data_IF_613196033150
#
_entry.id   IF_613196033150
#
_cell.length_a   1.000
_cell.length_b   1.000
_cell.length_c   1.000
_cell.angle_alpha   90.00
_cell.angle_beta   90.00
_cell.angle_gamma   90.00
#
_symmetry.space_group_name_H-M   'P 1'
#
loop_
_entity.id
_entity.type
_entity.pdbx_description
1 polymer ?
#
# COMPACT_ATOMS: atom_id res chain seq x y z
N UNK A 1 23.90 15.58 -69.95
CA UNK A 1 23.64 14.14 -69.72
C UNK A 1 24.70 13.50 -68.90
N UNK A 2 24.72 13.39 -67.09
CA UNK A 2 25.37 12.45 -66.68
C UNK A 2 25.38 12.33 -65.11
N UNK A 3 24.23 11.79 -64.56
CA UNK A 3 23.45 12.14 -63.24
C UNK A 3 24.86 11.08 -62.08
N UNK A 4 25.11 11.33 -61.08
CA UNK A 4 25.61 11.25 -60.22
C UNK A 4 24.70 10.65 -58.99
N UNK A 5 24.11 9.18 -59.07
CA UNK A 5 23.23 8.53 -57.32
C UNK A 5 24.71 8.14 -56.71
N UNK A 6 24.29 8.63 -55.78
CA UNK A 6 24.91 8.71 -54.50
C UNK A 6 24.20 7.78 -53.68
N UNK A 7 24.33 6.38 -53.46
CA UNK A 7 23.98 5.30 -52.64
C UNK A 7 24.35 5.55 -51.31
N UNK A 8 23.04 6.25 -50.33
CA UNK A 8 23.31 6.50 -48.93
C UNK A 8 22.97 5.01 -48.53
N UNK A 9 24.02 3.89 -47.74
CA UNK A 9 23.22 2.91 -47.22
C UNK A 9 23.24 3.17 -45.83
N UNK A 10 22.16 3.17 -45.18
CA UNK A 10 21.41 3.27 -43.74
C UNK A 10 21.93 1.80 -43.18
N UNK A 11 22.79 2.15 -42.57
CA UNK A 11 22.96 1.16 -41.62
C UNK A 11 22.21 1.01 -40.53
N UNK A 12 21.50 0.12 -40.05
CA UNK A 12 20.41 0.22 -39.23
C UNK A 12 21.24 -0.24 -38.11
N UNK A 13 21.38 1.03 -36.66
CA UNK A 13 21.99 0.99 -36.01
C UNK A 13 20.90 0.78 -34.05
N UNK A 14 21.20 -1.08 -34.18
CA UNK A 14 20.54 -1.52 -33.09
C UNK A 14 21.11 -0.76 -31.34
N UNK A 15 19.57 0.04 -31.55
CA UNK A 15 19.86 0.50 -29.85
C UNK A 15 19.76 -0.56 -28.88
N UNK A 16 20.27 -0.44 -27.58
CA UNK A 16 20.37 -1.58 -26.42
C UNK A 16 19.51 -0.46 -25.59
N UNK A 17 18.64 -0.46 -25.44
CA UNK A 17 17.81 0.44 -24.26
C UNK A 17 18.53 -0.29 -22.70
N UNK A 18 19.13 0.27 -21.92
CA UNK A 18 19.66 0.21 -20.56
C UNK A 18 18.78 0.94 -19.49
N UNK A 19 17.79 -0.17 -18.92
CA UNK A 19 17.38 0.27 -17.87
C UNK A 19 18.00 0.15 -16.27
N UNK A 20 18.11 1.96 -16.16
CA UNK A 20 18.83 2.01 -14.76
C UNK A 20 18.25 0.98 -13.63
N UNK A 21 19.10 0.28 -13.14
CA UNK A 21 18.70 0.04 -11.42
C UNK A 21 18.84 0.54 -10.30
N UNK A 22 17.89 1.62 -9.56
CA UNK A 22 17.71 2.19 -8.79
C UNK A 22 17.77 1.52 -7.47
N UNK A 23 18.61 0.73 -6.74
CA UNK A 23 18.74 0.40 -5.86
C UNK A 23 18.40 1.44 -4.41
N UNK A 24 16.95 0.75 -3.97
CA UNK A 24 16.60 1.33 -2.31
C UNK A 24 16.76 0.68 -1.37
N UNK A 25 17.99 1.17 -0.92
CA UNK A 25 18.17 0.18 0.53
C UNK A 25 17.23 0.81 1.82
N UNK A 26 16.16 -0.37 2.09
CA UNK A 26 16.18 -0.47 3.63
C UNK A 26 16.31 -0.95 4.92
N UNK A 27 16.02 -0.38 6.11
CA UNK A 27 16.64 -0.90 6.85
C UNK A 27 15.91 -2.01 7.54
N UNK A 28 16.96 -3.05 8.38
CA UNK A 28 17.04 -4.46 8.68
C UNK A 28 16.01 -3.90 10.15
N UNK A 29 14.96 -4.49 10.51
CA UNK A 29 14.42 -4.62 11.71
C UNK A 29 14.45 -6.58 12.11
N UNK A 30 14.94 -6.70 13.09
CA UNK A 30 15.13 -8.06 14.48
C UNK A 30 13.56 -8.70 14.58
N UNK A 31 13.49 -9.82 14.70
CA UNK A 31 12.25 -11.02 15.19
C UNK A 31 11.92 -10.24 16.55
N UNK A 32 10.22 -10.82 16.98
CA UNK A 32 9.72 -10.80 18.02
C UNK A 32 9.91 -12.29 18.26
N UNK A 33 10.02 -11.92 19.68
CA UNK A 33 10.39 -13.48 20.25
C UNK A 33 8.80 -14.26 21.04
N UNK A 34 8.65 -15.44 20.81
CA UNK A 34 7.68 -16.29 21.21
C UNK A 34 7.67 -16.38 22.94
N UNK A 35 6.21 -16.11 23.49
CA UNK A 35 5.95 -16.80 25.07
C UNK A 35 4.45 -16.84 24.56
N UNK A 36 3.75 -17.67 24.81
CA UNK A 36 3.61 -18.85 25.87
C UNK A 36 2.54 -18.43 26.44
N UNK A 37 1.72 -19.78 26.81
CA UNK A 37 0.63 -20.36 26.70
C UNK A 37 -0.37 -19.66 28.30
N UNK A 38 -1.84 -19.80 28.08
CA UNK A 38 -2.48 -20.20 29.33
C UNK A 38 -3.30 -19.65 30.68
N UNK A 39 -4.28 -19.17 30.86
CA UNK A 39 -5.19 -18.92 31.75
C UNK A 39 -6.50 -18.62 31.80
N UNK A 40 -7.27 -19.40 31.59
CA UNK A 40 -8.60 -18.93 31.87
C UNK A 40 -9.08 -18.94 33.45
N UNK A 41 -10.76 -18.15 33.53
CA UNK A 41 -10.67 -17.47 34.54
C UNK A 41 -12.15 -16.61 34.31
N UNK A 42 -13.64 -17.36 34.57
CA UNK A 42 -14.92 -16.83 34.19
C UNK A 42 -15.04 -15.18 33.66
N UNK A 43 -15.39 -14.92 32.71
CA UNK A 43 -16.07 -13.57 32.73
C UNK A 43 -17.39 -13.94 32.67
N UNK A 44 -17.94 -12.44 32.57
CA UNK A 44 -19.56 -12.60 32.35
C UNK A 44 -19.82 -12.10 30.91
N UNK A 45 -21.17 -12.81 30.64
CA UNK A 45 -21.88 -13.10 28.96
C UNK A 45 -21.22 -11.87 28.47
N UNK A 46 -20.19 -12.51 27.48
CA UNK A 46 -20.47 -11.97 26.08
C UNK A 46 -21.64 -11.23 25.36
N UNK A 47 -21.74 -10.11 26.24
CA UNK A 47 -23.05 -9.58 24.58
C UNK A 47 -22.20 -10.12 22.89
N UNK A 48 -23.10 -10.44 22.56
CA UNK A 48 -22.02 -10.78 20.95
C UNK A 48 -22.44 -9.76 20.03
N UNK A 49 -21.10 -9.23 20.18
CA UNK A 49 -21.12 -7.51 18.88
C UNK A 49 -21.19 -8.29 17.75
N UNK A 50 -22.67 -7.50 17.27
CA UNK A 50 -22.89 -7.72 16.04
C UNK A 50 -21.37 -7.68 15.03
N UNK A 51 -21.86 -8.79 14.16
CA UNK A 51 -20.55 -9.25 13.32
C UNK A 51 -20.08 -7.95 12.87
N UNK A 52 -18.48 -7.04 12.76
CA UNK A 52 -18.50 -6.33 12.15
C UNK A 52 -18.60 -6.21 10.55
N UNK A 53 -18.24 -6.94 9.89
CA UNK A 53 -18.49 -7.73 8.44
C UNK A 53 -20.20 -9.01 8.44
N UNK A 54 -20.41 -8.46 7.09
CA UNK A 54 -21.55 -9.48 6.83
C UNK A 54 -20.99 -10.86 6.37
N UNK A 55 -21.63 -12.10 6.57
CA UNK A 55 -21.14 -13.07 6.19
C UNK A 55 -20.63 -13.24 4.58
N UNK A 56 -20.77 -12.45 3.86
CA UNK A 56 -20.22 -12.13 2.47
C UNK A 56 -19.42 -11.73 1.84
N UNK A 57 -18.91 -10.64 2.87
CA UNK A 57 -17.66 -9.60 2.88
C UNK A 57 -16.99 -10.87 3.88
N UNK A 58 -16.93 -11.44 4.76
CA UNK A 58 -15.99 -12.40 5.80
C UNK A 58 -15.38 -13.36 4.76
N UNK A 59 -16.52 -14.02 3.78
CA UNK A 59 -16.10 -14.92 2.81
C UNK A 59 -15.28 -15.01 1.75
N UNK A 60 -15.45 -13.75 1.65
CA UNK A 60 -14.23 -12.80 0.55
C UNK A 60 -12.89 -12.41 1.00
N UNK A 61 -12.99 -11.98 2.25
CA UNK A 61 -11.44 -11.80 3.06
C UNK A 61 -10.67 -13.30 3.37
N UNK A 62 -11.58 -14.29 3.24
CA UNK A 62 -11.29 -15.32 4.00
C UNK A 62 -10.82 -16.50 2.65
N UNK A 63 -11.26 -16.02 1.27
CA UNK A 63 -10.50 -16.66 0.49
C UNK A 63 -9.80 -16.31 0.08
N UNK A 64 -8.43 -17.44 -0.66
CA UNK A 64 -7.01 -17.11 -0.68
C UNK A 64 -7.02 -16.49 -2.10
N UNK A 65 -7.82 -15.44 -2.11
CA UNK A 65 -7.42 -14.41 -3.29
C UNK A 65 -7.15 -13.29 -2.34
N UNK A 66 -6.06 -11.80 -2.96
CA UNK A 66 -5.87 -10.71 -2.08
C UNK A 66 -6.20 -9.80 -3.15
N UNK A 67 -7.66 -9.34 -3.13
CA UNK A 67 -8.16 -8.33 -4.05
C UNK A 67 -7.63 -6.92 -3.28
N UNK A 68 -7.86 -5.63 -4.55
CA UNK A 68 -7.43 -4.25 -3.97
C UNK A 68 -8.03 -3.72 -3.25
N UNK A 69 -9.28 -3.86 -3.17
CA UNK A 69 -10.29 -2.77 -2.86
C UNK A 69 -10.50 -3.55 -1.40
N UNK A 70 -10.16 -4.70 -0.82
CA UNK A 70 -10.28 -5.12 0.52
C UNK A 70 -9.21 -5.31 1.29
N UNK A 71 -7.80 -4.61 0.66
CA UNK A 71 -6.50 -4.21 1.76
C UNK A 71 -6.79 -3.44 2.76
N UNK A 72 -8.04 -2.83 2.95
CA UNK A 72 -7.74 -2.31 4.20
C UNK A 72 -8.74 -3.13 5.23
N UNK A 73 -9.28 -4.04 4.86
CA UNK A 73 -10.35 -4.68 5.50
C UNK A 73 -9.57 -5.95 6.35
N UNK A 74 -8.74 -6.68 5.26
CA UNK A 74 -7.65 -7.46 5.28
C UNK A 74 -6.51 -6.82 6.31
N UNK A 75 -6.03 -5.41 6.62
CA UNK A 75 -5.25 -5.20 7.23
C UNK A 75 -6.15 -5.08 8.48
N UNK A 76 -6.80 -4.36 8.90
CA UNK A 76 -8.51 -4.46 10.08
C UNK A 76 -7.91 -5.50 10.60
N UNK A 77 -8.82 -6.29 9.99
CA UNK A 77 -9.21 -7.70 10.53
C UNK A 77 -7.85 -8.49 10.82
N UNK A 78 -7.05 -8.48 9.71
CA UNK A 78 -5.92 -9.94 10.12
C UNK A 78 -4.34 -9.34 10.51
N UNK A 79 -4.22 -8.05 10.59
CA UNK A 79 -2.48 -7.47 10.55
C UNK A 79 -2.99 -7.56 12.10
N UNK A 80 -1.97 -8.21 13.25
CA UNK A 80 -1.53 -8.65 13.83
C UNK A 80 -1.47 -7.52 14.83
N UNK A 81 -0.29 -6.70 14.28
CA UNK A 81 0.22 -4.91 15.01
C UNK A 81 -1.22 -4.40 15.42
N UNK A 82 -1.79 -4.30 14.20
CA UNK A 82 -3.19 -3.80 14.19
C UNK A 82 -4.52 -3.97 15.42
N UNK A 83 -4.47 -5.12 15.18
CA UNK A 83 -5.35 -6.22 16.08
C UNK A 83 -4.35 -5.65 17.69
N UNK A 84 -3.84 -5.96 17.96
CA UNK A 84 -3.13 -5.92 18.93
C UNK A 84 -3.06 -4.63 19.19
N UNK A 85 -3.07 -3.54 18.72
CA UNK A 85 -3.33 -1.85 19.15
C UNK A 85 -5.09 -1.90 19.48
N UNK A 86 -5.76 -2.38 18.74
CA UNK A 86 -7.19 -1.71 18.67
C UNK A 86 -7.42 -2.88 19.99
N UNK A 87 -6.84 -4.26 20.53
CA UNK A 87 -7.20 -5.11 21.89
C UNK A 87 -7.09 -4.42 22.65
N UNK A 88 -6.01 -3.63 22.96
CA UNK A 88 -5.06 -3.20 23.51
C UNK A 88 -5.79 -1.80 24.55
N UNK A 89 -6.27 -0.51 23.16
CA UNK A 89 -6.97 0.10 23.31
C UNK A 89 -8.70 -0.22 23.99
N UNK A 90 -9.17 -1.33 23.47
CA UNK A 90 -10.26 -1.83 23.87
C UNK A 90 -10.43 -2.35 25.39
N UNK A 91 -9.30 -2.74 25.64
CA UNK A 91 -9.31 -3.20 27.07
C UNK A 91 -9.20 -2.35 28.10
N UNK A 92 -8.47 -1.01 27.61
CA UNK A 92 -8.29 -0.13 28.28
C UNK A 92 -9.60 0.75 28.78
N UNK A 93 -10.04 0.90 27.91
CA UNK A 93 -11.69 1.35 28.09
C UNK A 93 -12.41 0.20 29.04
N UNK A 94 -12.82 -0.82 28.88
CA UNK A 94 -13.15 -1.62 29.14
C UNK A 94 -12.79 -1.83 30.92
N UNK A 95 -11.66 -2.15 31.01
CA UNK A 95 -11.05 -1.92 32.60
C UNK A 95 -10.82 -0.25 33.10
N UNK A 96 -10.68 0.83 32.59
CA UNK A 96 -11.85 2.19 32.83
C UNK A 96 -13.21 2.03 33.35
N UNK A 97 -13.68 1.36 33.06
CA UNK A 97 -15.60 1.29 33.14
C UNK A 97 -15.28 0.53 34.18
N UNK A 98 -14.81 -0.62 34.39
CA UNK A 98 -15.11 -1.57 35.65
C UNK A 98 -14.41 -0.85 36.66
N UNK A 99 -13.51 0.10 36.41
CA UNK A 99 -12.61 1.03 37.90
C UNK A 99 -13.73 1.61 38.04
N UNK A 100 -14.52 2.50 37.18
CA UNK A 100 -15.62 3.62 37.58
C UNK A 100 -16.74 2.87 38.24
N UNK A 101 -17.00 1.76 37.79
CA UNK A 101 -18.48 1.29 38.61
C UNK A 101 -18.04 0.86 39.77
N UNK A 102 -16.45 0.24 40.15
CA UNK A 102 -16.29 -0.36 41.53
C UNK A 102 -15.97 1.17 42.22
N UNK A 103 -15.75 2.27 41.77
CA UNK A 103 -15.84 3.54 42.66
C UNK A 103 -17.37 4.02 42.45
N UNK A 104 -18.32 3.73 42.01
CA UNK A 104 -19.27 4.16 42.32
C UNK A 104 -20.51 3.20 43.19
N UNK A 105 -19.83 2.20 43.29
CA UNK A 105 -20.26 0.58 44.13
C UNK A 105 -20.18 1.17 45.44
N UNK A 106 -18.66 1.17 46.04
CA UNK A 106 -18.10 1.97 47.00
C UNK A 106 -18.28 3.18 47.49
N UNK A 107 -19.01 4.07 46.55
CA UNK A 107 -19.97 5.13 46.87
C UNK A 107 -20.99 5.07 47.70
N UNK A 108 -21.62 3.97 47.04
CA UNK A 108 -23.21 3.93 47.27
C UNK A 108 -23.03 3.14 48.78
N UNK A 109 -22.22 2.22 49.05
CA UNK A 109 -21.99 1.95 50.04
C UNK A 109 -21.51 2.52 51.48
N UNK A 110 -20.52 3.51 50.99
CA UNK A 110 -20.11 4.57 52.25
C UNK A 110 -21.50 5.70 52.32
N UNK A 111 -22.50 5.92 51.36
CA UNK A 111 -23.78 6.29 51.42
C UNK A 111 -24.84 5.50 52.58
N UNK A 112 -24.84 4.48 52.30
CA UNK A 112 -25.41 3.30 53.17
C UNK A 112 -25.25 3.62 54.63
N UNK A 113 -23.76 3.48 54.87
CA UNK A 113 -23.35 3.32 56.01
C UNK A 113 -23.28 4.62 56.67
N UNK A 114 -23.30 5.70 56.30
CA UNK A 114 -23.23 7.32 56.44
C UNK A 114 -24.86 7.28 57.05
N UNK A 115 -25.93 6.94 55.88
CA UNK A 115 -27.08 6.47 56.81
C UNK A 115 -27.54 6.05 58.21
N UNK A 116 -27.07 5.03 58.19
CA UNK A 116 -26.62 4.11 59.08
C UNK A 116 -26.28 4.71 60.45
N UNK A 117 -25.21 5.45 60.22
CA UNK A 117 -24.44 5.70 61.42
C UNK A 117 -25.47 7.60 61.93
N UNK A 118 -26.43 8.18 61.13
CA UNK A 118 -27.27 9.01 61.25
C UNK A 118 -28.35 8.56 61.69
N UNK A 119 -28.80 7.68 61.57
CA UNK A 119 -29.95 6.83 62.57
C UNK A 119 -29.63 6.55 63.56
N UNK A 120 -27.97 6.05 63.96
CA UNK A 120 -27.54 5.72 65.52
C UNK A 120 -27.46 6.75 66.37
N UNK A 121 -27.07 8.15 65.60
CA UNK A 121 -27.13 9.04 66.09
C UNK A 121 -24.92 9.61 66.13
N UNK A 122 -24.70 8.95 65.52
CA UNK A 122 -23.09 9.03 65.68
C UNK A 122 -22.71 9.98 64.30
N UNK A 123 -22.26 11.00 65.05
CA UNK A 123 -22.06 12.20 64.04
C UNK A 123 -20.84 12.25 63.89
N UNK A 124 -19.86 11.60 64.10
CA UNK A 124 -18.53 11.52 63.86
C UNK A 124 -18.06 10.36 62.76
N UNK A 125 -18.82 9.34 62.43
CA UNK A 125 -18.34 8.05 61.55
C UNK A 125 -19.61 8.42 60.57
N UNK A 126 -20.31 8.81 60.81
CA UNK A 126 -21.54 9.75 59.52
C UNK A 126 -21.05 10.73 58.76
N UNK A 127 -19.65 11.83 59.69
CA UNK A 127 -19.10 12.42 58.50
C UNK A 127 -17.95 12.13 58.30
N UNK A 128 -17.23 10.98 58.55
CA UNK A 128 -16.07 10.56 57.96
C UNK A 128 -16.70 9.19 56.59
N UNK A 129 -17.62 8.65 56.79
CA UNK A 129 -18.43 8.21 55.53
C UNK A 129 -18.79 9.14 54.66
N UNK A 130 -19.77 10.66 54.83
CA UNK A 130 -19.89 11.08 54.06
C UNK A 130 -18.06 12.03 53.26
N UNK A 131 -17.53 12.16 53.90
CA UNK A 131 -15.86 12.62 53.36
C UNK A 131 -15.35 11.08 51.81
N UNK A 132 -15.81 10.28 52.67
CA UNK A 132 -15.33 8.85 51.73
C UNK A 132 -16.41 8.89 50.27
N UNK A 133 -17.45 9.07 50.73
CA UNK A 133 -18.59 8.95 49.96
C UNK A 133 -17.90 9.85 48.58
N UNK A 134 -18.04 11.19 49.04
CA UNK A 134 -17.03 12.28 48.35
C UNK A 134 -16.29 12.23 47.50
N UNK A 135 -15.34 11.37 48.34
CA UNK A 135 -13.87 11.17 47.71
C UNK A 135 -13.91 9.98 46.74
N UNK A 136 -14.89 8.65 46.53
CA UNK A 136 -15.07 7.52 45.33
C UNK A 136 -15.63 8.55 44.44
N UNK A 137 -16.95 9.54 45.03
CA UNK A 137 -17.85 9.93 43.79
C UNK A 137 -16.62 10.93 42.55
N UNK A 138 -15.55 11.62 43.23
CA UNK A 138 -14.73 12.64 42.97
C UNK A 138 -14.20 12.25 41.59
N UNK A 139 -12.92 10.44 42.41
CA UNK A 139 -12.44 9.60 41.58
C UNK A 139 -13.48 9.12 40.55
N UNK A 140 -14.52 8.82 40.91
CA UNK A 140 -15.34 8.10 39.51
C UNK A 140 -15.83 8.39 38.61
N UNK A 141 -16.00 10.28 38.86
CA UNK A 141 -16.22 11.26 38.23
C UNK A 141 -14.37 11.29 37.26
N UNK A 142 -13.46 11.46 37.37
CA UNK A 142 -12.64 11.35 36.64
C UNK A 142 -12.53 10.33 35.87
N UNK A 143 -12.78 9.30 36.14
CA UNK A 143 -12.82 7.76 35.05
C UNK A 143 -14.29 8.52 34.33
N UNK A 144 -15.65 8.79 34.63
CA UNK A 144 -16.52 9.07 33.36
C UNK A 144 -16.03 9.97 32.77
N UNK A 145 -14.84 11.63 32.90
CA UNK A 145 -14.46 12.00 31.67
C UNK A 145 -13.84 11.42 31.14
N UNK A 146 -13.20 10.32 31.28
CA UNK A 146 -11.80 9.63 30.07
C UNK A 146 -12.62 8.90 30.11
N UNK A 147 -14.01 7.72 29.98
CA UNK A 147 -14.56 7.45 29.20
C UNK A 147 -15.17 7.87 28.08
N UNK A 148 -16.00 9.26 28.69
CA UNK A 148 -16.30 10.36 27.62
C UNK A 148 -15.29 10.83 26.38
N UNK A 149 -13.95 10.88 27.00
CA UNK A 149 -12.75 10.62 25.99
C UNK A 149 -12.47 9.96 25.15
N UNK A 150 -12.98 8.49 25.67
CA UNK A 150 -12.68 7.51 24.98
C UNK A 150 -13.93 7.62 23.25
N UNK A 151 -15.04 8.24 24.06
CA UNK A 151 -16.22 8.11 22.69
C UNK A 151 -15.89 9.17 21.58
N UNK A 152 -14.85 9.85 21.93
CA UNK A 152 -15.04 10.70 21.13
C UNK A 152 -13.84 10.59 19.88
N UNK A 153 -13.67 11.02 18.64
CA UNK A 153 -12.86 10.60 17.18
C UNK A 153 -11.46 10.95 17.58
N UNK A 154 -10.80 11.77 18.44
CA UNK A 154 -9.24 12.04 18.71
C UNK A 154 -9.07 10.61 19.44
N UNK A 155 -9.77 9.76 20.36
CA UNK A 155 -9.26 8.82 20.91
C UNK A 155 -8.31 7.55 20.09
N UNK A 156 -9.45 7.47 19.31
CA UNK A 156 -8.81 6.30 18.11
C UNK A 156 -7.62 7.14 16.88
N UNK A 157 -7.82 7.87 17.07
CA UNK A 157 -7.21 8.91 15.43
C UNK A 157 -5.89 8.21 15.27
N UNK A 158 -4.63 8.40 16.14
CA UNK A 158 -3.23 7.53 15.73
C UNK A 158 -3.83 6.04 15.52
N UNK A 159 -4.72 5.49 16.17
CA UNK A 159 -4.75 3.90 15.93
C UNK A 159 -4.95 3.86 14.28
N UNK A 160 -6.19 4.46 13.78
CA UNK A 160 -6.76 4.53 12.24
C UNK A 160 -5.48 5.51 11.66
N UNK A 161 -4.59 6.25 11.94
CA UNK A 161 -3.67 6.64 11.15
C UNK A 161 -2.61 5.68 10.84
N UNK A 162 -1.98 4.47 12.09
CA UNK A 162 -0.85 3.54 11.98
C UNK A 162 -1.58 2.52 10.74
N UNK A 163 -2.96 2.17 10.94
CA UNK A 163 -3.56 1.72 10.03
C UNK A 163 -3.86 2.12 9.00
N UNK A 164 -4.02 2.54 8.15
CA UNK A 164 -4.09 4.13 7.31
C UNK A 164 -2.97 3.96 6.63
N UNK A 165 -1.51 3.37 7.57
CA UNK A 165 -0.29 4.15 6.94
C UNK A 165 0.08 2.50 6.20
N UNK A 166 0.07 1.49 7.04
CA UNK A 166 -0.03 -0.16 6.38
C UNK A 166 -0.87 -0.46 5.30
N UNK A 167 -2.14 0.62 5.56
CA UNK A 167 -3.18 0.32 3.60
C UNK A 167 -2.02 0.90 2.44
N UNK A 168 -1.68 1.94 3.02
CA UNK A 168 -0.99 2.99 1.46
C UNK A 168 0.15 2.00 1.04
N UNK A 169 1.11 1.65 2.60
CA UNK A 169 1.74 0.78 2.20
C UNK A 169 1.87 -0.61 1.19
N UNK A 170 0.83 -1.22 1.45
CA UNK A 170 0.06 -2.83 1.10
C UNK A 170 -0.48 -2.02 -0.39
N UNK A 171 -1.35 -1.00 -0.76
CA UNK A 171 -1.44 -0.53 -2.15
C UNK A 171 -0.04 -0.38 -2.96
N UNK A 172 1.24 0.46 -1.96
CA UNK A 172 2.61 0.29 -2.51
C UNK A 172 2.96 -0.92 -3.55
N UNK A 173 3.21 -1.95 -2.34
CA UNK A 173 3.37 -3.38 -2.43
C UNK A 173 2.87 -3.99 -3.54
N UNK A 174 1.44 -3.68 -3.93
CA UNK A 174 0.28 -4.59 -4.55
C UNK A 174 0.52 -4.04 -5.97
N UNK A 175 0.53 -2.92 -6.20
CA UNK A 175 1.44 -2.19 -7.65
C UNK A 175 2.46 -2.31 -7.84
N UNK A 176 3.76 -2.61 -7.47
CA UNK A 176 5.10 -3.21 -7.35
C UNK A 176 4.85 -4.54 -7.56
N UNK A 177 4.01 -4.83 -7.20
CA UNK A 177 4.26 -6.72 -7.08
C UNK A 177 3.40 -6.87 -8.98
N UNK A 178 2.45 -6.27 -8.76
CA UNK A 178 1.47 -6.07 -10.54
C UNK A 178 2.28 -5.50 -11.15
N UNK A 179 3.06 -4.92 -11.30
CA UNK A 179 4.32 -4.44 -12.42
C UNK A 179 5.21 -5.35 -13.10
N UNK A 180 6.03 -5.90 -11.29
CA UNK A 180 6.95 -6.88 -11.65
C UNK A 180 6.31 -8.35 -12.08
N UNK A 181 5.08 -8.70 -12.20
CA UNK A 181 4.82 -9.41 -12.69
C UNK A 181 4.76 -9.66 -14.15
N UNK A 182 4.20 -8.04 -14.79
CA UNK A 182 4.22 -8.05 -16.22
C UNK A 182 5.53 -7.83 -16.55
N UNK A 183 6.71 -7.64 -15.92
CA UNK A 183 8.02 -7.32 -16.20
C UNK A 183 8.44 -8.70 -16.58
N UNK A 184 8.31 -9.86 -15.83
CA UNK A 184 8.21 -11.59 -15.68
C UNK A 184 7.64 -12.04 -16.89
N UNK A 185 6.48 -11.94 -17.53
CA UNK A 185 6.02 -12.15 -18.46
C UNK A 185 6.82 -11.85 -19.55
N UNK A 186 6.90 -10.74 -19.92
CA UNK A 186 8.02 -10.47 -20.58
C UNK A 186 8.92 -10.75 -21.13
N UNK A 187 9.52 -10.84 -20.24
CA UNK A 187 11.24 -11.75 -20.23
C UNK A 187 10.92 -12.98 -19.97
N UNK A 188 10.19 -14.09 -19.72
CA UNK A 188 9.78 -15.22 -20.12
C UNK A 188 9.52 -15.67 -21.67
N UNK A 189 8.70 -14.71 -22.60
CA UNK A 189 8.75 -14.38 -23.63
C UNK A 189 9.97 -14.34 -24.21
N UNK A 190 10.84 -12.87 -23.89
CA UNK A 190 12.04 -13.03 -24.37
C UNK A 190 13.10 -14.27 -24.50
N UNK A 191 12.71 -14.97 -23.36
CA UNK A 191 13.52 -16.40 -23.29
C UNK A 191 13.09 -17.22 -24.05
N UNK A 192 11.94 -17.30 -24.74
CA UNK A 192 11.10 -18.35 -25.95
C UNK A 192 11.84 -17.91 -27.22
N UNK A 193 11.84 -16.27 -27.21
CA UNK A 193 12.38 -15.62 -28.41
C UNK A 193 14.33 -15.99 -28.63
N UNK A 194 14.73 -16.33 -27.78
CA UNK A 194 16.25 -16.73 -27.61
C UNK A 194 16.33 -18.19 -27.81
N UNK A 195 15.64 -18.52 -27.17
CA UNK A 195 15.84 -20.68 -27.21
C UNK A 195 15.36 -20.53 -28.93
N UNK A 196 14.77 -19.97 -29.80
CA UNK A 196 14.56 -20.46 -31.19
C UNK A 196 15.67 -19.90 -31.84
N UNK A 197 16.25 -18.61 -31.66
CA UNK A 197 17.86 -17.57 -32.17
C UNK A 197 18.28 -18.96 -32.49
N UNK A 198 19.12 -19.40 -30.52
CA UNK A 198 19.98 -20.50 -30.33
C UNK A 198 19.83 -21.71 -31.28
N UNK A 199 18.90 -22.42 -31.20
CA UNK A 199 17.91 -23.71 -32.28
C UNK A 199 18.57 -23.64 -33.40
N UNK A 200 18.29 -22.14 -34.22
CA UNK A 200 18.52 -21.74 -35.32
C UNK A 200 20.07 -21.67 -35.56
N UNK A 201 20.34 -21.19 -34.36
CA UNK A 201 21.79 -20.71 -35.00
C UNK A 201 22.79 -22.45 -34.41
N UNK A 202 22.43 -23.13 -34.09
CA UNK A 202 22.78 -24.53 -34.04
C UNK A 202 22.74 -25.71 -35.27
N UNK A 203 21.42 -25.36 -36.06
CA UNK A 203 20.99 -26.17 -36.88
C UNK A 203 22.23 -24.99 -37.82
N UNK A 204 22.69 -23.85 -37.98
CA UNK A 204 23.39 -23.60 -39.51
C UNK A 204 24.63 -23.61 -39.18
N UNK A 205 24.75 -23.88 -37.95
CA UNK A 205 26.28 -24.36 -37.49
C UNK A 205 26.79 -25.94 -38.29
N UNK A 206 25.37 -26.48 -37.80
CA UNK A 206 25.42 -28.31 -38.87
C UNK A 206 25.37 -28.21 -40.29
N UNK A 207 24.60 -27.05 -40.54
CA UNK A 207 24.60 -26.31 -41.92
C UNK A 207 25.87 -26.52 -42.47
N UNK A 208 26.93 -26.02 -41.72
CA UNK A 208 28.23 -25.73 -42.05
C UNK A 208 27.82 -23.98 -42.69
N UNK A 209 26.92 -23.04 -42.37
CA UNK A 209 26.58 -21.88 -42.84
C UNK A 209 26.76 -20.72 -41.95
N UNK A 210 27.26 -20.99 -40.43
CA UNK A 210 27.57 -20.50 -39.82
C UNK A 210 28.70 -20.68 -38.57
N UNK A 211 29.19 -19.99 -37.61
CA UNK A 211 30.52 -20.01 -36.82
C UNK A 211 29.50 -21.29 -35.82
N UNK A 212 30.69 -21.68 -35.13
CA UNK A 212 30.63 -22.03 -33.45
C UNK A 212 30.49 -21.13 -32.89
N UNK A 213 30.91 -19.75 -32.54
CA UNK A 213 31.02 -18.10 -32.22
C UNK A 213 29.66 -17.84 -32.25
N UNK A 214 28.85 -18.35 -33.28
CA UNK A 214 27.33 -17.51 -33.87
C UNK A 214 26.67 -18.21 -32.85
N UNK A 215 26.83 -19.66 -32.82
CA UNK A 215 25.92 -20.41 -31.74
C UNK A 215 25.88 -20.02 -29.99
N UNK A 216 27.38 -19.73 -29.87
CA UNK A 216 27.69 -19.49 -28.78
C UNK A 216 27.49 -17.93 -28.05
N UNK A 217 26.81 -17.29 -29.00
CA UNK A 217 26.82 -16.40 -28.59
C UNK A 217 25.03 -16.03 -28.81
N UNK A 218 24.45 -16.83 -29.20
CA UNK A 218 23.01 -17.08 -29.13
C UNK A 218 22.60 -17.74 -27.77
N UNK A 219 23.59 -18.31 -27.32
CA UNK A 219 23.30 -19.05 -26.05
C UNK A 219 23.87 -18.14 -24.72
N UNK A 220 24.41 -17.34 -25.10
CA UNK A 220 24.83 -16.49 -24.03
C UNK A 220 24.03 -15.77 -23.98
N UNK A 221 22.84 -15.19 -24.85
CA UNK A 221 21.33 -14.05 -24.70
C UNK A 221 20.56 -14.87 -24.18
N UNK A 222 20.59 -16.01 -24.75
CA UNK A 222 19.46 -17.12 -23.67
C UNK A 222 19.68 -17.40 -22.19
N UNK A 223 21.02 -17.24 -21.70
CA UNK A 223 21.24 -17.77 -20.41
C UNK A 223 21.26 -16.32 -19.81
N UNK A 224 21.68 -14.95 -20.29
CA UNK A 224 21.16 -14.14 -19.78
C UNK A 224 19.65 -13.43 -19.74
N UNK A 225 18.81 -14.31 -20.41
CA UNK A 225 17.49 -13.93 -20.05
C UNK A 225 17.01 -14.67 -18.73
N UNK A 226 17.21 -15.64 -19.22
CA UNK A 226 17.06 -17.03 -17.88
C UNK A 226 17.34 -16.32 -16.45
N UNK A 227 18.26 -16.02 -16.33
CA UNK A 227 19.29 -15.15 -14.82
C UNK A 227 18.49 -14.34 -14.80
N UNK A 228 17.69 -13.58 -15.88
CA UNK A 228 16.67 -11.86 -15.61
C UNK A 228 15.61 -12.61 -15.06
N UNK A 229 15.38 -13.06 -15.21
CA UNK A 229 13.56 -14.06 -15.07
C UNK A 229 14.44 -14.71 -13.50
N UNK A 230 14.83 -15.40 -13.22
CA UNK A 230 15.26 -16.08 -11.65
C UNK A 230 15.68 -14.94 -11.08
N UNK A 231 15.99 -13.59 -11.02
CA UNK A 231 16.08 -12.35 -10.79
C UNK A 231 14.48 -11.80 -10.24
N UNK A 232 14.14 -11.66 -11.27
CA UNK A 232 12.36 -11.32 -10.97
C UNK A 232 11.89 -12.20 -10.24
N UNK A 233 11.33 -13.41 -10.48
CA UNK A 233 11.17 -14.37 -9.50
C UNK A 233 11.56 -14.38 -8.09
N UNK A 234 13.11 -14.10 -7.69
CA UNK A 234 13.23 -14.15 -6.75
C UNK A 234 13.01 -12.55 -6.02
N UNK A 235 12.55 -11.55 -6.76
CA UNK A 235 11.96 -10.24 -6.56
C UNK A 235 10.69 -9.90 -5.81
N UNK A 236 9.39 -10.36 -6.80
CA UNK A 236 8.65 -10.80 -7.04
C UNK A 236 7.96 -11.99 -5.40
N UNK A 237 8.63 -13.21 -5.12
CA UNK A 237 8.17 -13.62 -4.06
C UNK A 237 8.72 -12.87 -2.95
N UNK A 238 9.78 -12.03 -2.76
CA UNK A 238 10.14 -10.87 -1.62
C UNK A 238 8.77 -9.95 -1.58
N UNK A 239 8.36 -9.38 -2.43
CA UNK A 239 7.33 -8.37 -2.42
C UNK A 239 5.89 -9.04 -2.68
N UNK A 240 5.92 -9.91 -2.58
CA UNK A 240 4.77 -11.05 -2.37
C UNK A 240 4.57 -11.09 -1.05
N UNK A 241 6.20 -11.86 -0.27
CA UNK A 241 6.09 -12.21 1.10
C UNK A 241 5.74 -10.93 2.07
N UNK A 242 6.08 -9.68 1.82
CA UNK A 242 6.19 -8.56 2.05
C UNK A 242 4.70 -7.87 2.26
N UNK A 243 3.48 -8.23 1.29
CA UNK A 243 2.34 -8.01 1.38
C UNK A 243 1.51 -9.04 1.90
N UNK A 244 1.82 -10.28 2.30
CA UNK A 244 0.97 -10.93 2.83
C UNK A 244 1.25 -10.84 4.66
N UNK A 245 1.77 -10.51 4.60
CA UNK A 245 2.63 -10.17 6.03
C UNK A 245 1.66 -8.96 6.69
N UNK A 246 1.56 -8.05 5.67
CA UNK A 246 0.87 -6.67 5.88
C UNK A 246 -0.21 -6.99 5.73
N UNK A 247 -0.70 -7.65 5.23
CA UNK A 247 -2.30 -7.62 5.10
C UNK A 247 -2.95 -9.17 6.07
N UNK A 248 -2.15 -9.69 6.92
CA UNK A 248 -2.42 -10.75 7.84
C UNK A 248 -1.98 -12.20 7.49
N UNK A 249 -1.54 -12.45 6.34
CA UNK A 249 -1.37 -13.93 5.83
C UNK A 249 0.20 -14.42 6.74
N UNK A 250 0.36 -15.52 6.57
CA UNK A 250 1.67 -16.22 7.07
C UNK A 250 2.59 -15.62 5.73
N UNK A 251 4.21 -15.51 6.18
CA UNK A 251 5.18 -14.99 5.16
C UNK A 251 5.61 -15.81 4.36
N UNK A 252 4.89 -17.51 4.13
CA UNK A 252 4.72 -18.58 3.10
C UNK A 252 3.56 -18.67 2.66
N UNK A 253 2.58 -17.79 2.64
CA UNK A 253 1.61 -18.04 2.29
C UNK A 253 1.43 -17.58 0.93
N UNK A 254 0.69 -18.40 0.13
CA UNK A 254 0.46 -18.18 -1.32
C UNK A 254 -0.59 -17.72 -1.74
N UNK A 255 -1.52 -17.01 -1.04
CA UNK A 255 -2.80 -16.44 -1.84
C UNK A 255 -2.84 -15.72 -3.77
N UNK A 256 -3.17 -16.04 -4.35
CA UNK A 256 -3.64 -15.24 -5.83
C UNK A 256 -3.14 -14.16 -5.55
N UNK A 257 -3.10 -13.23 -5.69
CA UNK A 257 -2.83 -11.79 -5.97
C UNK A 257 -3.30 -11.64 -7.02
N UNK A 258 -4.76 -10.60 -6.53
CA UNK A 258 -5.75 -9.88 -7.61
C UNK A 258 -5.00 -8.72 -8.86
N UNK A 259 -5.93 -8.28 -10.26
CA UNK A 259 -4.86 -7.50 -10.86
C UNK A 259 -5.63 -5.96 -10.01
N UNK A 260 -4.48 -4.86 -10.28
CA UNK A 260 -4.85 -3.42 -10.15
C UNK A 260 -6.44 -3.29 -10.90
N UNK A 261 -7.06 -2.60 -10.46
CA UNK A 261 -8.23 -2.12 -11.59
C UNK A 261 -7.75 -0.82 -12.59
N UNK A 262 -8.63 -0.82 -13.29
CA UNK A 262 -8.31 -0.13 -14.47
C UNK A 262 -8.99 1.19 -13.76
N UNK A 263 -7.77 2.45 -14.16
CA UNK A 263 -7.96 3.17 -13.74
C UNK A 263 -8.99 4.38 -14.42
N UNK A 264 -9.46 4.98 -13.54
CA UNK A 264 -10.77 6.03 -14.06
C UNK A 264 -10.60 7.40 -14.38
N UNK A 265 -10.41 7.72 -15.50
CA UNK A 265 -9.95 9.25 -15.29
C UNK A 265 -11.30 10.08 -14.96
N UNK A 266 -12.20 9.74 -14.82
CA UNK A 266 -13.55 10.27 -14.71
C UNK A 266 -13.31 10.70 -13.10
N UNK A 267 -12.48 10.09 -12.55
CA UNK A 267 -12.70 10.67 -11.08
C UNK A 267 -11.68 11.89 -10.84
N UNK A 268 -10.82 11.97 -12.06
CA UNK A 268 -10.29 13.50 -11.79
C UNK A 268 -10.77 14.78 -12.20
N UNK A 269 -12.18 14.47 -12.72
CA UNK A 269 -13.45 15.98 -13.19
C UNK A 269 -13.98 16.00 -11.69
N UNK A 270 -13.80 15.37 -10.83
CA UNK A 270 -14.26 15.79 -9.43
C UNK A 270 -13.41 16.17 -8.52
N UNK A 271 -12.19 16.45 -8.73
CA UNK A 271 -11.17 17.11 -7.93
C UNK A 271 -11.40 18.56 -7.99
N UNK A 272 -11.50 19.57 -6.62
CA UNK A 272 -10.81 20.81 -6.54
C UNK A 272 -9.57 20.77 -6.31
N UNK A 273 -8.77 21.14 -6.62
CA UNK A 273 -7.20 21.09 -6.75
C UNK A 273 -7.03 22.09 -4.89
N UNK A 274 -7.99 23.09 -5.02
CA UNK A 274 -8.00 24.71 -3.96
C UNK A 274 -8.27 23.82 -2.51
N UNK A 275 -9.86 23.40 -3.17
CA UNK A 275 -10.44 22.61 -1.73
C UNK A 275 -9.54 21.55 -1.15
N UNK A 276 -9.18 20.67 -1.74
CA UNK A 276 -8.31 19.45 -1.95
C UNK A 276 -6.81 19.93 -1.10
N UNK A 277 -6.65 20.54 -1.39
CA UNK A 277 -4.93 21.30 -0.72
C UNK A 277 -5.47 22.02 -0.05
N UNK A 278 -6.40 22.67 0.47
CA UNK A 278 -6.86 23.16 1.99
C UNK A 278 -7.06 21.98 3.24
N UNK A 279 -7.87 20.88 2.26
CA UNK A 279 -7.64 19.37 3.13
C UNK A 279 -6.64 19.04 3.54
N UNK A 280 -5.85 19.00 2.51
CA UNK A 280 -4.53 18.48 2.93
C UNK A 280 -3.77 19.40 4.01
N UNK A 281 -3.44 20.67 3.81
CA UNK A 281 -2.89 21.04 5.14
C UNK A 281 -3.66 21.46 6.43
N UNK A 282 -5.21 21.17 6.51
CA UNK A 282 -5.52 20.45 7.72
C UNK A 282 -5.28 19.08 8.41
N UNK A 283 -5.56 18.13 7.30
CA UNK A 283 -4.83 16.94 8.10
C UNK A 283 -3.37 16.10 7.87
N UNK A 284 -2.32 17.24 7.14
CA UNK A 284 -1.10 16.89 7.09
C UNK A 284 -0.57 16.28 8.68
N UNK A 285 0.49 15.37 8.73
CA UNK A 285 0.82 15.03 10.06
C UNK A 285 1.93 16.12 10.72
N UNK A 286 3.01 16.05 9.37
CA UNK A 286 4.01 17.05 9.34
C UNK A 286 3.37 18.60 10.32
N UNK A 287 2.70 18.93 9.25
CA UNK A 287 2.42 20.29 9.87
C UNK A 287 1.24 20.23 11.31
N UNK A 288 0.61 19.05 11.34
CA UNK A 288 -0.16 19.02 12.98
C UNK A 288 1.05 19.32 13.75
N UNK A 289 2.26 18.69 13.60
CA UNK A 289 3.51 18.16 14.65
C UNK A 289 3.92 19.80 14.32
N UNK A 290 4.14 20.00 13.53
CA UNK A 290 4.83 21.47 13.68
C UNK A 290 3.95 22.54 14.22
N UNK A 291 2.75 22.71 13.99
CA UNK A 291 1.88 23.57 14.40
C UNK A 291 1.90 22.97 16.04
N UNK A 292 1.95 21.72 16.86
CA UNK A 292 1.57 21.79 18.14
C UNK A 292 2.80 21.53 19.03
N UNK A 293 4.08 21.96 18.04
CA UNK A 293 5.73 21.44 18.66
C UNK A 293 5.51 22.68 19.60
N UNK A 294 6.23 22.48 20.63
CA UNK A 294 6.68 23.55 21.77
C UNK A 294 7.59 24.60 21.30
N UNK A 295 7.42 26.03 21.50
CA UNK A 295 8.49 27.10 21.16
C UNK A 295 8.54 27.96 22.04
N UNK A 296 9.55 29.18 20.96
CA UNK A 296 9.95 30.01 22.18
C UNK A 296 8.97 30.61 22.14
N UNK A 297 8.41 31.33 23.50
CA UNK A 297 7.14 32.73 23.63
C UNK A 297 7.88 34.04 23.59
N UNK A 298 9.69 34.02 22.96
CA UNK A 298 10.03 34.96 22.72
C UNK A 298 9.44 36.11 21.29
N UNK A 299 9.33 36.94 20.66
CA UNK A 299 8.90 37.35 19.26
C UNK A 299 9.93 36.75 18.50
N UNK A 300 10.86 36.53 18.11
CA UNK A 300 11.70 36.04 17.54
C UNK A 300 11.83 34.25 17.06
N UNK A 301 11.55 33.95 18.41
CA UNK A 301 10.72 32.03 18.25
C UNK A 301 9.64 31.98 18.30
N UNK A 302 8.89 33.29 17.99
CA UNK A 302 7.18 33.26 17.36
C UNK A 302 6.97 33.46 16.28
N UNK A 303 7.86 34.44 15.73
CA UNK A 303 7.86 34.46 14.46
C UNK A 303 8.57 33.22 13.69
N UNK A 304 9.42 32.89 13.96
CA UNK A 304 10.46 31.77 13.54
C UNK A 304 9.66 30.57 13.40
N UNK A 305 8.66 29.95 14.78
CA UNK A 305 7.44 29.01 14.83
C UNK A 305 6.21 29.06 13.54
N UNK A 306 6.19 30.53 13.37
CA UNK A 306 5.16 30.64 12.31
C UNK A 306 5.56 30.52 10.92
N UNK A 307 7.23 31.08 10.85
CA UNK A 307 7.17 31.05 9.26
C UNK A 307 7.68 29.39 8.99
N UNK A 308 8.09 28.32 9.98
CA UNK A 308 7.91 27.03 9.62
C UNK A 308 7.02 26.70 9.16
N UNK A 309 5.85 26.84 9.76
CA UNK A 309 4.52 26.14 10.20
C UNK A 309 4.23 26.81 8.54
N UNK A 310 4.37 27.92 8.25
CA UNK A 310 3.95 28.91 6.72
C UNK A 310 4.91 27.93 5.57
N UNK A 311 6.19 27.96 5.81
CA UNK A 311 6.80 26.98 4.75
C UNK A 311 6.33 25.70 4.37
N UNK A 312 6.33 24.94 5.51
CA UNK A 312 5.43 23.73 5.35
C UNK A 312 4.19 23.42 4.47
N UNK A 313 3.29 24.98 5.09
CA UNK A 313 2.13 24.89 3.82
C UNK A 313 2.27 25.52 2.43
N UNK A 314 2.90 25.96 2.28
CA UNK A 314 3.41 26.63 0.87
C UNK A 314 4.13 25.09 0.01
N UNK A 315 4.71 24.41 0.86
CA UNK A 315 5.63 22.96 0.45
C UNK A 315 4.21 22.36 -0.14
N UNK A 316 3.50 22.05 0.82
CA UNK A 316 2.22 21.23 1.04
C UNK A 316 1.75 21.60 -0.33
N UNK A 317 1.20 22.56 -0.49
CA UNK A 317 0.82 23.54 -1.73
C UNK A 317 1.45 23.09 -3.10
N UNK A 318 3.01 23.41 -3.36
CA UNK A 318 3.50 22.61 -4.61
C UNK A 318 3.30 21.47 -4.51
N UNK A 319 3.53 20.77 -3.58
CA UNK A 319 3.40 18.95 -3.98
C UNK A 319 1.78 18.26 -4.23
N UNK A 320 0.57 19.31 -4.00
CA UNK A 320 -0.46 19.00 -4.38
C UNK A 320 -0.95 19.34 -5.97
N UNK A 321 0.19 20.39 -6.02
CA UNK A 321 -0.16 20.97 -7.74
C UNK A 321 0.68 19.82 -8.32
N UNK A 322 1.88 18.87 -7.61
CA UNK A 322 2.79 18.60 -8.32
C UNK A 322 1.77 16.73 -8.79
N UNK A 323 1.55 16.04 -7.63
CA UNK A 323 0.86 15.47 -7.88
C UNK A 323 -0.49 15.20 -8.60
N UNK A 324 -1.28 16.64 -8.56
CA UNK A 324 -2.21 16.57 -9.93
C UNK A 324 -1.92 16.36 -11.05
N UNK A 325 -0.50 17.46 -11.20
CA UNK A 325 0.34 17.18 -12.53
C UNK A 325 0.42 15.62 -12.96
N UNK A 326 1.22 15.47 -12.01
CA UNK A 326 1.27 13.93 -12.11
C UNK A 326 0.51 12.67 -12.75
N UNK A 327 -0.37 13.20 -12.06
CA UNK A 327 -1.99 12.07 -12.64
C UNK A 327 -2.18 12.85 -13.65
N UNK A 328 -1.99 13.56 -14.56
CA UNK A 328 -2.30 14.28 -15.60
C UNK A 328 -1.59 13.31 -16.75
N UNK A 329 -0.14 13.45 -16.60
CA UNK A 329 0.83 13.35 -17.31
C UNK A 329 0.55 11.03 -17.49
N UNK A 330 0.13 10.88 -16.59
CA UNK A 330 0.01 9.28 -15.99
C UNK A 330 -1.13 9.13 -17.28
N UNK A 331 -1.97 10.04 -16.67
CA UNK A 331 -3.05 9.20 -17.91
C UNK A 331 -3.12 9.56 -19.27
N UNK A 332 -2.23 10.55 -19.80
CA UNK A 332 -1.85 11.05 -20.95
C UNK A 332 -0.82 9.60 -21.42
N UNK A 333 0.26 9.13 -20.64
CA UNK A 333 0.91 7.81 -21.29
C UNK A 333 0.18 6.66 -20.97
N UNK A 334 -0.89 7.04 -20.30
CA UNK A 334 -1.63 5.64 -20.31
C UNK A 334 -2.63 5.52 -21.74
N UNK A 335 -2.96 6.74 -21.92
CA UNK A 335 -4.25 6.61 -23.49
C UNK A 335 -2.83 6.73 -24.62
N UNK A 336 -1.40 7.03 -24.56
CA UNK A 336 -0.70 7.11 -25.75
C UNK A 336 -0.09 5.26 -25.85
N UNK A 337 -0.32 4.94 -24.16
CA UNK A 337 0.17 3.14 -24.52
C UNK A 337 -1.00 2.25 -24.85
N UNK A 338 -2.07 3.02 -24.79
CA UNK A 338 -3.43 2.11 -25.12
C UNK A 338 -3.09 1.90 -26.70
N UNK A 339 -3.30 3.52 -27.40
CA UNK A 339 -2.80 3.19 -28.92
C UNK A 339 -1.44 2.53 -28.99
N UNK A 340 -0.57 2.63 -28.71
CA UNK A 340 0.37 1.68 -28.69
C UNK A 340 0.12 0.16 -28.80
N UNK A 341 -0.59 -0.28 -27.55
CA UNK A 341 -1.23 -1.50 -27.51
C UNK A 341 -2.13 -2.09 -28.84
N UNK A 342 -3.22 -1.28 -29.04
CA UNK A 342 -4.20 -1.70 -30.02
C UNK A 342 -3.43 -1.84 -31.57
N UNK A 343 -2.57 -1.08 -32.09
CA UNK A 343 -1.26 -1.12 -32.83
C UNK A 343 -0.68 -2.46 -33.03
N UNK A 344 -0.32 -3.04 -32.01
CA UNK A 344 0.27 -3.74 -32.06
C UNK A 344 -0.55 -5.37 -31.71
N UNK A 345 -1.81 -5.29 -31.46
CA UNK A 345 -2.84 -6.44 -31.59
C UNK A 345 -3.33 -6.43 -33.01
N UNK A 346 -3.57 -5.69 -33.83
CA UNK A 346 -3.76 -5.54 -35.55
C UNK A 346 -2.22 -6.13 -36.02
N UNK A 347 -1.22 -6.09 -35.35
CA UNK A 347 -0.05 -6.36 -35.66
C UNK A 347 0.39 -7.73 -35.83
N UNK A 348 0.32 -8.28 -34.57
CA UNK A 348 -0.48 -9.69 -34.40
C UNK A 348 -0.88 -10.28 -34.89
N UNK A 349 -2.03 -10.22 -35.11
CA UNK A 349 -2.82 -10.58 -36.07
C UNK A 349 -2.64 -10.95 -37.17
N UNK A 350 -1.80 -10.15 -38.10
CA UNK A 350 -1.20 -9.89 -39.25
C UNK A 350 -0.39 -11.05 -39.26
N UNK A 351 0.75 -11.22 -38.20
CA UNK A 351 1.46 -12.11 -37.72
C UNK A 351 0.79 -14.15 -37.50
N UNK A 352 -0.01 -13.28 -37.34
CA UNK A 352 -0.98 -14.76 -36.80
C UNK A 352 -1.00 -15.88 -37.88
N UNK A 353 -1.80 -14.91 -38.87
CA UNK A 353 -2.49 -15.33 -40.45
C UNK A 353 -0.78 -15.81 -41.25
N UNK A 354 -0.14 -15.15 -41.39
CA UNK A 354 0.77 -15.49 -42.24
C UNK A 354 1.96 -16.71 -41.33
N UNK A 355 1.81 -16.85 -40.41
CA UNK A 355 2.38 -18.18 -39.50
C UNK A 355 1.72 -19.40 -39.74
N UNK A 356 0.03 -18.84 -39.90
CA UNK A 356 -0.83 -20.17 -40.08
C UNK A 356 -0.39 -20.43 -41.46
N UNK A 357 0.30 -19.98 -42.57
CA UNK A 357 0.10 -19.84 -43.95
C UNK A 357 1.28 -20.32 -44.03
N UNK A 358 1.99 -20.25 -42.94
CA UNK A 358 3.96 -20.62 -43.17
C UNK A 358 3.95 -19.82 -43.89
N UNK A 359 3.82 -18.26 -44.16
CA UNK A 359 4.45 -17.27 -44.67
C UNK A 359 5.65 -16.56 -43.91
N UNK A 360 5.89 -17.10 -42.70
CA UNK A 360 6.63 -16.25 -41.43
C UNK A 360 7.51 -17.64 -40.92
N UNK A 361 8.45 -17.04 -40.67
CA UNK A 361 9.44 -17.99 -40.07
C UNK A 361 9.35 -17.97 -38.72
N UNK A 362 9.54 -19.12 -37.40
CA UNK A 362 9.15 -19.22 -36.28
C UNK A 362 9.42 -18.33 -35.11
N UNK A 363 10.78 -17.63 -35.52
CA UNK A 363 11.54 -16.67 -35.30
C UNK A 363 11.21 -15.17 -35.10
N UNK A 364 10.64 -15.51 -36.60
CA UNK A 364 9.72 -13.62 -37.10
C UNK A 364 8.33 -13.72 -35.64
N UNK A 365 7.96 -15.17 -36.31
CA UNK A 365 6.43 -14.98 -35.34
C UNK A 365 6.62 -14.31 -33.80
N UNK A 366 7.63 -15.20 -33.42
CA UNK A 366 7.97 -15.22 -31.90
C UNK A 366 8.56 -14.08 -31.59
N UNK A 367 9.17 -13.00 -32.24
CA UNK A 367 9.55 -11.71 -32.16
C UNK A 367 8.20 -10.57 -32.21
N UNK A 368 6.73 -10.61 -33.32
CA UNK A 368 5.74 -10.34 -33.65
C UNK A 368 5.04 -10.59 -32.36
N UNK A 369 4.89 -11.62 -31.71
CA UNK A 369 4.47 -11.98 -30.24
C UNK A 369 4.98 -11.21 -29.47
N UNK A 370 5.78 -10.90 -29.00
CA UNK A 370 6.76 -10.85 -28.19
C UNK A 370 7.01 -9.22 -28.24
N UNK A 371 6.82 -8.31 -29.31
CA UNK A 371 6.29 -6.82 -29.90
C UNK A 371 5.02 -6.28 -29.08
N UNK A 372 3.80 -7.66 -29.36
CA UNK A 372 2.75 -7.23 -29.15
C UNK A 372 2.42 -7.35 -27.36
N UNK A 373 3.20 -8.96 -26.33
CA UNK A 373 3.11 -8.64 -25.18
C UNK A 373 3.78 -7.74 -24.35
N UNK A 374 5.18 -6.64 -24.74
CA UNK A 374 5.91 -5.57 -24.47
C UNK A 374 5.09 -4.36 -24.58
N UNK A 375 3.43 -4.54 -25.38
CA UNK A 375 2.91 -3.10 -26.04
C UNK A 375 1.71 -3.54 -25.08
N UNK A 376 1.37 -4.37 -25.10
CA UNK A 376 0.45 -4.74 -23.67
C UNK A 376 1.23 -4.19 -22.14
N UNK A 377 1.73 -4.87 -21.76
CA UNK A 377 2.53 -4.57 -20.77
C UNK A 377 3.21 -3.10 -20.55
N UNK A 378 3.79 -2.28 -21.63
CA UNK A 378 3.30 -0.94 -21.25
C UNK A 378 1.75 -0.46 -20.95
N UNK A 379 1.09 -0.86 -21.71
CA UNK A 379 -0.14 -0.44 -21.53
C UNK A 379 -0.78 -0.65 -20.11
N UNK A 380 -0.76 -1.62 -19.63
CA UNK A 380 -0.75 -2.80 -18.12
C UNK A 380 -0.27 -1.59 -17.35
N UNK A 381 1.11 -1.56 -17.38
CA UNK A 381 1.91 -0.72 -16.30
C UNK A 381 1.58 0.46 -16.50
N UNK A 382 1.10 1.71 -17.81
CA UNK A 382 0.54 2.59 -17.46
C UNK A 382 -0.40 3.31 -17.09
N UNK A 383 -0.84 1.96 -16.97
CA UNK A 383 -2.60 1.67 -15.86
C UNK A 383 -2.43 1.63 -14.66
N UNK A 384 -1.74 0.65 -13.93
CA UNK A 384 -1.02 0.50 -12.60
C UNK A 384 -0.52 2.10 -12.24
N UNK A 385 0.51 2.52 -13.08
CA UNK A 385 1.38 3.86 -12.98
C UNK A 385 -0.24 5.25 -12.53
N UNK A 386 -0.84 4.99 -13.54
CA UNK A 386 -1.98 5.96 -13.36
C UNK A 386 -2.63 6.20 -11.83
N UNK A 387 -3.38 4.56 -11.83
CA UNK A 387 -4.04 4.35 -11.15
C UNK A 387 -3.32 4.87 -9.56
N UNK A 388 -1.87 4.12 -9.35
CA UNK A 388 -1.08 4.78 -8.20
C UNK A 388 -1.24 6.01 -8.19
N UNK A 389 -0.95 7.32 -9.01
CA UNK A 389 -1.29 8.41 -9.14
C UNK A 389 -2.19 9.05 -8.53
N UNK A 390 -3.74 8.31 -8.80
CA UNK A 390 -5.00 9.50 -8.55
C UNK A 390 -5.20 8.29 -7.00
N UNK A 391 -4.31 7.19 -6.36
CA UNK A 391 -4.25 7.25 -5.04
C UNK A 391 -3.46 7.87 -4.54
N UNK A 392 -2.07 8.39 -5.06
CA UNK A 392 -1.18 9.32 -4.49
C UNK A 392 -1.98 10.42 -4.11
N UNK A 393 -2.53 10.82 -5.00
CA UNK A 393 -3.40 12.30 -4.80
C UNK A 393 -4.41 12.49 -3.82
N UNK A 394 -5.03 10.85 -3.29
CA UNK A 394 -6.08 11.20 -2.52
C UNK A 394 -5.58 10.84 -1.25
N UNK A 395 -4.31 10.33 -1.27
CA UNK A 395 -3.87 10.16 0.26
C UNK A 395 -3.14 11.04 0.49
N UNK A 396 -2.80 11.99 -0.19
CA UNK A 396 -2.11 13.53 -0.10
C UNK A 396 -3.14 14.42 0.95
N UNK A 397 -4.49 14.07 -0.14
CA UNK A 397 -5.58 14.85 0.35
C UNK A 397 -6.01 14.39 1.70
N UNK A 398 -5.88 13.26 2.38
CA UNK A 398 -6.31 12.53 3.52
C UNK A 398 -5.14 12.92 4.63
N UNK A 399 -4.18 13.33 4.19
CA UNK A 399 -2.87 14.12 5.09
C UNK A 399 -1.54 13.13 5.00
N UNK A 400 -1.38 12.12 4.34
CA UNK A 400 -0.38 10.85 3.84
C UNK A 400 0.53 10.82 2.94
N UNK A 401 0.97 12.31 2.94
CA UNK A 401 2.12 12.77 2.35
C UNK A 401 2.78 13.54 2.98
N UNK A 402 4.32 13.50 2.85
CA UNK A 402 5.67 13.67 3.02
C UNK A 402 5.64 15.60 2.55
N UNK A 403 6.09 16.54 3.47
CA UNK A 403 7.00 17.70 3.08
C UNK A 403 8.20 17.92 3.51
N UNK A 404 9.21 18.04 2.26
CA UNK A 404 10.65 17.91 2.60
C UNK A 404 10.88 19.23 2.52
#
# INVERSE_FOLDING_TARGET
>A
MKTRRQKICLRRKVLPLILAAAFVSGPCLYPPAAYGAEAEGPGPAEEEKEPEYDEATLARLEDNVLEYDEIPDLIHKYNSSIQQNWDDFNKDMTDTAKIQTELLSQARLMKELKESAEDEGDAEDAAYYAQQEQSYKSMAKRYTDTMEDYDKPKATKSLRQQERQLVKGAETLMFSYNSMRLQRENQEKLRDVYQAKYDLAQAEVQAGTKTALDAQSAKNQLLSAESALISLDSSLAKVKSSLCVMTGWSAGADPEIGSIPEADAAVMNSWDVSADTAKAIGNNQTLIGQRTESYSKSTAGSTNHLRVVEQGEQQLTIKMQSLYQTAVDKKNAYDAAMAGYQSAAIAKNVADQKYRLNMLSRSDYLEAELTYLQKKAARDSANIAFYEALKAYEWAVDGFTDIE
#
